data_IF_720112753567
#
_entry.id   IF_720112753567
#
_cell.length_a   1.000
_cell.length_b   1.000
_cell.length_c   1.000
_cell.angle_alpha   90.00
_cell.angle_beta   90.00
_cell.angle_gamma   90.00
#
_symmetry.space_group_name_H-M   'P 1'
#
loop_
_entity.id
_entity.type
_entity.pdbx_description
1 polymer ?
#
# COMPACT_ATOMS: atom_id res chain seq x y z
N UNK A 1 8.82 -22.60 5.58
CA UNK A 1 7.12 -22.66 4.85
C UNK A 1 7.74 -22.31 3.18
N UNK A 2 8.30 -21.01 3.62
CA UNK A 2 8.67 -19.92 2.29
C UNK A 2 9.46 -20.67 1.23
N UNK A 3 10.47 -21.83 1.59
CA UNK A 3 10.99 -22.86 0.50
C UNK A 3 10.40 -23.68 0.13
N UNK A 4 9.54 -24.54 0.95
CA UNK A 4 8.37 -25.24 0.18
C UNK A 4 7.43 -24.71 -0.62
N UNK A 5 6.83 -23.55 -0.78
CA UNK A 5 5.97 -22.79 -1.44
C UNK A 5 6.79 -22.56 -3.14
N UNK A 6 8.05 -22.05 -2.84
CA UNK A 6 8.74 -21.70 -4.28
C UNK A 6 9.17 -23.14 -4.75
N UNK A 7 9.06 -24.46 -4.43
CA UNK A 7 9.64 -25.43 -5.18
C UNK A 7 7.69 -25.99 -5.69
N UNK A 8 6.74 -25.49 -5.55
CA UNK A 8 5.44 -25.38 -5.99
C UNK A 8 5.18 -24.27 -7.04
N UNK A 9 6.25 -23.60 -7.39
CA UNK A 9 5.43 -22.60 -8.60
C UNK A 9 6.52 -23.12 -9.58
N UNK A 10 5.43 -23.29 -10.62
CA UNK A 10 5.67 -23.17 -11.67
C UNK A 10 6.85 -22.87 -12.49
N UNK A 11 8.04 -22.58 -13.04
CA UNK A 11 9.24 -22.02 -13.61
C UNK A 11 8.35 -21.31 -14.63
N UNK A 12 7.70 -21.65 -15.36
CA UNK A 12 6.94 -21.04 -16.89
C UNK A 12 6.23 -19.99 -16.30
N UNK A 13 5.66 -19.63 -15.05
CA UNK A 13 4.71 -19.06 -15.57
C UNK A 13 5.63 -17.79 -14.40
N UNK A 14 4.70 -16.26 -14.38
CA UNK A 14 5.06 -15.57 -13.58
C UNK A 14 4.74 -15.65 -12.07
N UNK A 15 5.18 -14.78 -11.35
CA UNK A 15 5.04 -14.71 -10.02
C UNK A 15 4.97 -13.39 -9.36
N UNK A 16 3.88 -12.64 -8.95
CA UNK A 16 3.23 -11.31 -8.80
C UNK A 16 3.57 -11.27 -7.33
N UNK A 17 4.34 -10.08 -6.93
CA UNK A 17 4.37 -10.13 -5.44
C UNK A 17 3.86 -8.50 -5.21
N UNK A 18 3.67 -7.95 -4.52
CA UNK A 18 3.98 -6.42 -3.50
C UNK A 18 4.93 -6.15 -3.49
N UNK A 19 5.52 -4.81 -3.35
CA UNK A 19 7.04 -4.50 -3.29
C UNK A 19 7.23 -3.42 -2.39
N UNK A 20 6.25 -3.10 -1.51
CA UNK A 20 6.45 -2.46 -0.31
C UNK A 20 7.56 -2.32 0.83
N UNK A 21 7.85 -3.62 0.94
CA UNK A 21 8.95 -3.64 2.38
C UNK A 21 9.60 -5.50 2.43
N UNK A 22 11.05 -5.43 2.71
CA UNK A 22 11.43 -6.42 3.05
C UNK A 22 10.98 -7.34 4.41
N UNK A 23 10.18 -6.33 5.36
CA UNK A 23 9.82 -6.96 6.62
C UNK A 23 8.45 -7.45 6.63
N UNK A 24 8.05 -8.50 7.00
CA UNK A 24 6.58 -9.25 6.83
C UNK A 24 6.16 -9.46 8.28
N UNK A 25 5.66 -8.51 9.25
CA UNK A 25 5.84 -9.03 10.41
C UNK A 25 6.83 -8.51 11.34
N UNK A 26 7.03 -9.66 12.47
CA UNK A 26 8.55 -10.16 12.74
C UNK A 26 9.57 -11.06 12.04
N UNK A 27 9.28 -11.28 10.77
CA UNK A 27 10.52 -12.07 9.76
C UNK A 27 10.50 -10.88 8.73
N UNK A 28 11.69 -11.07 8.15
CA UNK A 28 12.40 -10.50 7.20
C UNK A 28 12.58 -11.03 6.37
N UNK A 29 12.50 -10.65 4.72
CA UNK A 29 12.43 -11.57 3.79
C UNK A 29 14.71 -11.53 3.66
N UNK A 30 14.88 -12.93 3.52
CA UNK A 30 15.88 -13.06 3.20
C UNK A 30 16.90 -11.93 1.77
N UNK A 31 18.03 -12.03 2.23
CA UNK A 31 18.79 -10.64 1.58
C UNK A 31 19.23 -10.54 0.11
N UNK A 32 18.83 -12.12 -0.49
CA UNK A 32 18.85 -12.87 -1.54
C UNK A 32 18.06 -12.81 -2.63
N UNK A 33 16.94 -12.88 -2.32
CA UNK A 33 15.42 -13.28 -2.66
C UNK A 33 14.75 -11.92 -2.51
N UNK A 34 15.15 -10.46 -1.63
CA UNK A 34 14.80 -9.43 -1.43
C UNK A 34 15.66 -8.93 -2.43
N UNK A 35 17.18 -9.06 -3.52
CA UNK A 35 17.66 -8.71 -4.46
C UNK A 35 17.04 -8.78 -5.52
N UNK A 36 16.38 -10.37 -5.39
CA UNK A 36 15.98 -11.02 -6.86
C UNK A 36 14.59 -10.41 -7.17
N UNK A 37 13.57 -10.02 -6.36
CA UNK A 37 12.50 -9.36 -6.47
C UNK A 37 13.35 -8.05 -7.21
N UNK A 38 14.16 -7.12 -6.40
CA UNK A 38 14.28 -5.96 -6.83
C UNK A 38 14.37 -5.97 -8.86
N UNK A 39 14.79 -7.41 -9.02
CA UNK A 39 15.39 -7.20 -10.23
C UNK A 39 14.21 -7.42 -11.31
N UNK A 40 12.97 -8.26 -10.95
CA UNK A 40 11.55 -7.86 -11.37
C UNK A 40 10.83 -6.91 -12.00
N UNK A 41 10.27 -7.15 -13.10
CA UNK A 41 9.11 -5.64 -13.41
C UNK A 41 8.58 -5.70 -12.67
N UNK A 42 8.36 -4.38 -12.82
CA UNK A 42 7.55 -2.98 -11.70
C UNK A 42 6.43 -2.68 -12.46
N UNK A 43 5.03 -2.92 -11.92
CA UNK A 43 3.96 -2.27 -12.76
C UNK A 43 3.30 -1.43 -11.21
N UNK A 44 3.09 -0.18 -11.65
CA UNK A 44 2.09 0.57 -10.43
C UNK A 44 0.85 0.42 -10.81
N UNK A 45 0.43 -0.18 -9.65
CA UNK A 45 -1.11 0.43 -9.34
C UNK A 45 -1.72 1.37 -9.17
N UNK A 46 -2.42 1.65 -10.05
CA UNK A 46 -3.02 2.99 -9.89
C UNK A 46 -4.63 3.37 -9.40
N UNK A 47 -5.28 3.63 -8.48
CA UNK A 47 -6.19 4.21 -7.97
C UNK A 47 -6.80 5.71 -7.41
N UNK A 48 -7.41 6.12 -8.12
CA UNK A 48 -7.75 7.51 -7.42
C UNK A 48 -7.91 7.67 -5.86
N UNK A 49 -7.86 8.59 -5.59
CA UNK A 49 -7.17 9.05 -4.24
C UNK A 49 -8.97 8.42 -2.97
N UNK A 50 -9.68 9.29 -3.58
CA UNK A 50 -11.07 9.10 -2.94
C UNK A 50 -11.88 7.10 -2.88
N UNK A 51 -11.48 6.88 -3.87
CA UNK A 51 -11.51 5.41 -4.17
C UNK A 51 -10.62 4.70 -3.29
N UNK A 52 -9.19 4.61 -3.25
CA UNK A 52 -7.96 4.54 -1.95
C UNK A 52 -8.79 4.71 -0.19
N UNK A 53 -9.26 5.94 -0.33
CA UNK A 53 -9.84 6.04 1.08
C UNK A 53 -11.25 5.62 1.65
N UNK A 54 -11.74 5.21 0.58
CA UNK A 54 -13.34 4.63 0.47
C UNK A 54 -12.41 2.68 0.72
N UNK A 55 -11.93 2.26 0.36
CA UNK A 55 -10.78 0.62 0.76
C UNK A 55 -10.34 1.21 2.32
N UNK A 56 -9.57 2.25 2.23
CA UNK A 56 -9.38 2.35 3.96
C UNK A 56 -10.54 2.27 5.00
N UNK A 57 -11.51 3.06 4.43
CA UNK A 57 -12.55 3.09 5.68
C UNK A 57 -13.32 1.68 5.62
N UNK A 58 -13.29 1.12 4.74
CA UNK A 58 -13.61 -0.42 4.82
C UNK A 58 -12.66 -1.42 5.81
N UNK A 59 -11.69 -1.55 5.58
CA UNK A 59 -10.49 -1.99 6.58
C UNK A 59 -10.52 -1.34 7.61
N UNK A 60 -10.29 -0.36 7.87
CA UNK A 60 -10.47 0.23 9.19
C UNK A 60 -11.51 0.47 10.35
N UNK A 61 -12.94 -0.24 10.04
CA UNK A 61 -13.81 0.27 10.49
C UNK A 61 -13.81 0.10 11.81
N UNK A 62 -12.62 -0.85 12.51
CA UNK A 62 -12.31 -0.94 13.91
C UNK A 62 -12.51 0.36 14.55
N UNK A 63 -11.45 1.08 13.93
CA UNK A 63 -11.31 2.50 14.38
C UNK A 63 -11.92 3.65 14.49
N UNK A 64 -12.89 3.82 12.95
CA UNK A 64 -14.19 4.32 13.20
C UNK A 64 -14.91 4.23 14.50
N UNK A 65 -15.21 3.29 14.89
CA UNK A 65 -16.12 2.55 16.10
C UNK A 65 -15.16 3.08 17.20
N UNK A 66 -14.01 3.38 17.20
CA UNK A 66 -13.23 3.51 18.49
C UNK A 66 -12.30 4.72 18.20
N UNK A 67 -12.56 6.00 18.10
CA UNK A 67 -11.45 7.22 17.61
C UNK A 67 -10.48 7.34 18.43
N UNK A 68 -11.00 7.25 19.54
CA UNK A 68 -9.96 7.27 20.97
C UNK A 68 -9.02 7.01 20.65
N UNK A 69 -8.64 5.30 20.25
CA UNK A 69 -7.79 4.35 19.59
C UNK A 69 -6.92 4.63 18.33
N UNK A 70 -7.23 5.12 17.45
CA UNK A 70 -7.33 6.24 16.36
C UNK A 70 -6.26 7.16 16.60
N UNK A 71 -6.98 8.30 17.36
CA UNK A 71 -6.22 9.25 17.81
C UNK A 71 -4.42 8.77 18.76
N UNK A 72 -4.77 8.11 19.52
CA UNK A 72 -3.94 7.17 20.57
C UNK A 72 -2.75 7.00 19.32
N UNK A 73 -2.54 6.61 18.62
CA UNK A 73 -1.90 6.04 16.86
C UNK A 73 -1.28 7.01 16.65
N UNK A 74 -2.20 7.76 15.91
CA UNK A 74 -1.87 9.32 15.29
C UNK A 74 -0.88 10.07 16.14
N UNK A 75 -1.25 10.06 17.55
CA UNK A 75 -0.20 10.74 18.76
C UNK A 75 1.58 10.50 18.14
N UNK A 76 1.63 9.20 17.79
CA UNK A 76 2.91 8.24 17.66
C UNK A 76 3.70 8.95 16.48
N UNK A 77 3.06 9.55 15.82
CA UNK A 77 3.36 10.19 14.31
C UNK A 77 3.51 11.74 14.43
N UNK A 78 3.54 12.25 15.61
CA UNK A 78 3.46 13.72 15.91
C UNK A 78 5.37 14.27 15.49
N UNK A 79 6.28 12.85 16.28
CA UNK A 79 7.52 13.30 15.43
C UNK A 79 7.88 13.37 13.68
N UNK A 80 7.07 12.76 13.13
CA UNK A 80 7.70 12.56 11.76
C UNK A 80 6.89 13.52 10.95
N UNK A 81 5.47 13.54 11.25
CA UNK A 81 4.59 14.86 10.84
C UNK A 81 4.03 15.90 11.10
N UNK A 82 4.80 16.65 12.34
CA UNK A 82 4.40 17.71 13.08
C UNK A 82 3.08 17.56 13.97
N UNK A 83 3.08 18.21 15.11
CA UNK A 83 1.79 18.55 15.90
C UNK A 83 0.81 19.19 14.86
N UNK A 84 0.72 20.09 14.67
CA UNK A 84 -0.07 20.42 13.36
C UNK A 84 -0.60 20.06 12.61
N UNK A 85 -0.44 18.80 12.03
CA UNK A 85 -0.82 18.15 10.99
C UNK A 85 -1.33 16.94 12.00
N UNK A 86 -1.15 16.19 12.61
CA UNK A 86 -2.05 15.68 13.67
C UNK A 86 -2.85 15.85 14.80
N UNK A 87 -3.00 17.49 14.82
CA UNK A 87 -4.01 18.22 15.62
C UNK A 87 -4.77 18.05 14.46
N UNK A 88 -4.63 18.74 13.62
CA UNK A 88 -5.85 18.39 12.00
C UNK A 88 -6.90 17.10 12.04
N UNK A 89 -5.89 15.93 12.14
CA UNK A 89 -6.54 14.81 11.50
C UNK A 89 -7.41 14.88 13.08
N UNK A 90 -7.14 15.15 13.95
CA UNK A 90 -7.71 14.97 15.68
C UNK A 90 -8.97 15.65 15.62
N UNK A 91 -9.31 16.76 14.71
CA UNK A 91 -9.99 17.61 14.48
C UNK A 91 -11.64 17.05 13.43
N UNK A 92 -10.75 16.34 12.45
CA UNK A 92 -11.87 15.41 11.42
C UNK A 92 -12.10 15.10 11.67
N UNK A 93 -11.63 14.02 12.85
CA UNK A 93 -11.96 12.97 13.77
C UNK A 93 -13.48 13.32 14.27
N UNK A 94 -13.07 14.41 15.15
CA UNK A 94 -13.39 14.30 16.17
C UNK A 94 -15.00 15.31 15.89
N UNK A 95 -14.67 16.09 14.61
CA UNK A 95 -16.10 16.19 14.11
C UNK A 95 -16.46 15.54 12.89
N UNK A 96 -16.11 14.44 13.06
CA UNK A 96 -16.61 13.13 11.97
C UNK A 96 -16.70 13.28 10.57
N UNK A 97 -15.71 14.02 10.51
CA UNK A 97 -15.29 14.55 8.61
C UNK A 97 -14.08 13.43 8.46
N UNK A 98 -14.78 11.33 8.54
CA UNK A 98 -13.85 10.84 8.05
C UNK A 98 -13.12 10.96 6.28
N UNK A 99 -14.27 11.64 5.63
CA UNK A 99 -13.78 11.18 4.24
C UNK A 99 -12.51 12.30 4.11
N UNK A 100 -12.47 13.70 4.46
CA UNK A 100 -11.20 14.52 4.44
C UNK A 100 -10.20 13.39 5.08
N UNK A 101 -10.29 13.11 6.62
CA UNK A 101 -8.94 12.43 7.40
C UNK A 101 -8.83 11.69 6.68
N UNK A 102 -9.51 10.48 6.19
CA UNK A 102 -8.84 9.53 5.20
C UNK A 102 -8.40 9.61 3.49
N UNK A 103 -8.38 10.97 3.59
CA UNK A 103 -7.68 11.35 2.39
C UNK A 103 -6.76 12.14 2.59
N UNK A 104 -6.87 12.71 3.62
CA UNK A 104 -5.53 13.04 4.24
C UNK A 104 -4.49 12.54 5.02
N UNK A 105 -4.65 11.91 5.54
CA UNK A 105 -3.90 10.88 5.98
C UNK A 105 -3.14 10.01 5.08
N UNK A 106 -3.75 9.60 4.09
CA UNK A 106 -3.11 8.58 2.86
C UNK A 106 -1.89 9.86 2.32
N UNK A 107 -2.41 11.22 1.53
CA UNK A 107 -1.14 12.00 0.99
C UNK A 107 -0.73 12.43 2.17
N UNK A 108 -0.93 13.27 3.48
CA UNK A 108 0.31 13.45 4.25
C UNK A 108 0.97 12.40 5.17
N UNK A 109 0.39 10.91 5.03
CA UNK A 109 1.49 9.84 5.61
C UNK A 109 1.59 8.67 4.70
N UNK A 110 0.84 8.57 4.62
CA UNK A 110 1.01 6.89 3.48
C UNK A 110 2.08 7.16 2.11
N UNK A 111 1.46 8.12 1.43
CA UNK A 111 1.85 8.31 0.00
C UNK A 111 3.61 8.98 0.25
N UNK A 112 4.16 9.22 1.69
CA UNK A 112 5.16 10.28 1.95
C UNK A 112 6.00 9.13 2.15
N UNK A 113 5.30 8.04 2.93
CA UNK A 113 6.34 6.57 3.97
C UNK A 113 6.34 5.75 2.96
N UNK A 114 5.55 5.58 1.84
CA UNK A 114 5.91 4.61 0.45
C UNK A 114 6.89 4.99 -0.45
N UNK A 115 7.99 4.35 -0.25
CA UNK A 115 8.91 5.05 -1.27
C UNK A 115 8.98 4.32 -3.08
N UNK A 116 8.34 5.26 -3.67
CA UNK A 116 8.20 5.03 -5.23
C UNK A 116 8.96 4.01 -5.49
N UNK A 117 8.40 2.56 -6.12
CA UNK A 117 9.77 2.02 -7.15
C UNK A 117 10.42 3.24 -7.77
N UNK A 118 12.14 3.33 -7.99
CA UNK A 118 12.72 3.57 -8.76
C UNK A 118 13.33 5.20 -8.80
N UNK A 119 13.04 5.14 -7.01
CA UNK A 119 13.71 6.60 -6.21
C UNK A 119 14.85 6.26 -5.66
N UNK A 120 15.77 7.40 -5.58
CA UNK A 120 17.40 6.54 -5.18
C UNK A 120 17.70 5.35 -3.96
N UNK A 121 16.45 5.23 -3.01
CA UNK A 121 16.68 4.57 -1.90
C UNK A 121 15.93 3.51 -2.08
N UNK A 122 15.27 3.22 -3.30
CA UNK A 122 14.67 1.54 -3.87
C UNK A 122 15.11 0.66 -4.46
N UNK A 123 15.01 -0.50 -4.17
CA UNK A 123 15.19 -1.51 -4.57
C UNK A 123 15.00 -1.75 -5.79
N UNK A 124 13.90 -1.56 -6.19
CA UNK A 124 12.37 -1.61 -7.58
C UNK A 124 13.18 -0.63 -8.57
N UNK A 125 13.39 -1.31 -10.10
CA UNK A 125 13.32 -0.33 -10.90
C UNK A 125 12.02 0.80 -10.65
N UNK A 126 12.26 1.59 -11.88
CA UNK A 126 11.27 2.52 -12.16
C UNK A 126 9.89 1.63 -13.05
N UNK A 127 9.10 2.06 -12.39
CA UNK A 127 7.66 1.26 -13.24
C UNK A 127 7.84 1.26 -14.79
N UNK A 128 7.95 -0.33 -15.04
CA UNK A 128 7.59 -0.28 -17.15
C UNK A 128 6.53 -0.07 -17.20
N UNK A 129 5.14 0.15 -16.41
CA UNK A 129 3.85 1.13 -16.81
C UNK A 129 3.08 0.60 -15.25
N UNK A 130 1.97 1.49 -15.85
CA UNK A 130 0.73 1.95 -15.14
C UNK A 130 -0.27 1.11 -15.02
N UNK A 131 -0.93 0.45 -14.30
CA UNK A 131 -2.17 0.01 -14.22
C UNK A 131 -3.30 0.59 -13.45
N UNK A 132 -3.86 1.41 -14.29
CA UNK A 132 -4.79 2.28 -13.94
C UNK A 132 -6.50 1.28 -13.64
N UNK A 133 -6.85 1.62 -12.34
CA UNK A 133 -8.06 1.05 -11.75
C UNK A 133 -9.00 1.88 -11.58
N UNK A 134 -10.05 2.10 -12.16
CA UNK A 134 -10.89 3.05 -11.84
C UNK A 134 -12.27 3.68 -10.49
N UNK A 135 -12.10 2.20 -10.11
CA UNK A 135 -13.24 2.55 -8.70
C UNK A 135 -12.55 1.39 -7.81
N UNK A 136 -13.12 1.08 -6.16
CA UNK A 136 -12.77 0.34 -5.55
C UNK A 136 -13.54 -0.72 -5.58
N UNK A 137 -14.70 -1.06 -6.76
CA UNK A 137 -15.56 -2.19 -6.80
C UNK A 137 -14.68 -3.60 -7.24
N UNK A 138 -15.12 -4.61 -6.96
CA UNK A 138 -14.09 -5.92 -7.31
C UNK A 138 -14.09 -6.26 -8.26
N UNK A 139 -15.11 -5.74 -9.75
CA UNK A 139 -15.05 -5.60 -11.15
C UNK A 139 -14.29 -5.35 -11.77
N UNK A 140 -13.48 -4.21 -11.27
CA UNK A 140 -12.41 -3.35 -12.07
C UNK A 140 -11.23 -4.16 -11.28
N UNK A 141 -10.80 -4.47 -10.19
CA UNK A 141 -9.70 -5.14 -9.60
C UNK A 141 -9.56 -6.90 -10.21
N UNK A 142 -11.09 -6.97 -10.63
CA UNK A 142 -11.00 -8.94 -11.61
C UNK A 142 -10.76 -8.06 -12.73
N UNK A 143 -10.70 -7.36 -13.36
CA UNK A 143 -10.59 -7.00 -15.10
C UNK A 143 -9.38 -6.20 -14.62
N UNK A 144 -8.29 -5.68 -13.76
CA UNK A 144 -7.09 -5.35 -13.87
C UNK A 144 -6.56 -6.31 -13.76
N UNK A 145 -6.70 -7.27 -12.74
CA UNK A 145 -5.95 -8.68 -12.59
C UNK A 145 -5.59 -9.77 -13.85
N UNK A 146 -7.00 -10.04 -14.73
CA UNK A 146 -7.13 -10.35 -16.18
C UNK A 146 -6.23 -9.84 -17.01
N UNK A 147 -6.39 -8.42 -17.12
CA UNK A 147 -5.10 -7.86 -18.10
C UNK A 147 -4.52 -7.76 -17.67
N UNK A 148 -3.61 -7.45 -16.38
CA UNK A 148 -2.44 -8.20 -15.96
C UNK A 148 -1.69 -9.45 -16.40
N UNK A 149 -2.26 -10.48 -16.11
CA UNK A 149 -2.03 -12.29 -16.08
C UNK A 149 -1.70 -11.93 -17.69
N UNK A 150 -2.66 -11.37 -18.57
CA UNK A 150 -2.67 -11.57 -20.14
C UNK A 150 -1.23 -10.39 -20.76
N UNK A 151 -1.27 -10.21 -19.75
CA UNK A 151 0.45 -9.31 -20.52
C UNK A 151 1.92 -10.00 -19.69
N UNK A 152 1.65 -10.77 -19.24
CA UNK A 152 2.51 -11.36 -18.42
C UNK A 152 2.33 -13.28 -18.56
N UNK A 153 1.82 -13.76 -19.71
CA UNK A 153 1.64 -15.19 -20.05
C UNK A 153 2.61 -16.32 -19.40
#
# INVERSE_FOLDING_TARGET
QLWKSFRDFDPSRPVFTEAESNRIGRLQCPPSLWRRLGQGRVVLVDLPLKERATLLAEDYQHFIQNPQSLKDTLDGLRRLRGHDQVNRWHQQIDSGDWPSFLESILVDHYDLAYRLPGSEDSVYPKPSHSLEIPSANSADFEKAAADLISQYP
#
